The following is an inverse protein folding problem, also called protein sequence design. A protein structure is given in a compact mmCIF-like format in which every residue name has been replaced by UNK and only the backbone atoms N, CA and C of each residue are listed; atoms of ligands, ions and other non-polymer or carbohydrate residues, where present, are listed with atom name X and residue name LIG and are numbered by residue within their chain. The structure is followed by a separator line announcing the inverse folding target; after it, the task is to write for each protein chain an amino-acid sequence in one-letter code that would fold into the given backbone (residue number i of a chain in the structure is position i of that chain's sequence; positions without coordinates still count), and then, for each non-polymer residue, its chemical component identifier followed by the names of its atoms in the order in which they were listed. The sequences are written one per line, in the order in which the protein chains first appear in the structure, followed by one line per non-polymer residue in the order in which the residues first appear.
data_IF_914540278936
#
_entry.id   IF_914540278936
#
_cell.length_a   1.000
_cell.length_b   1.000
_cell.length_c   1.000
_cell.angle_alpha   90.00
_cell.angle_beta   90.00
_cell.angle_gamma   90.00
#
_symmetry.space_group_name_H-M   'P 1'
#
loop_
_entity.id
_entity.type
_entity.pdbx_description
1 polymer ?
#
# COMPACT_ATOMS: atom_id res chain seq x y z
N UNK A 1 6.42 8.67 -91.77
CA UNK A 1 5.67 8.32 -92.36
C UNK A 1 5.14 6.72 -91.61
N UNK A 2 4.41 6.58 -91.76
CA UNK A 2 2.79 5.06 -91.77
C UNK A 2 3.27 4.40 -90.36
N UNK A 3 1.87 4.54 -89.93
CA UNK A 3 0.96 3.75 -88.87
C UNK A 3 0.97 2.28 -89.49
N UNK A 4 1.09 1.35 -88.44
CA UNK A 4 -0.47 -0.05 -88.59
C UNK A 4 -0.32 -0.44 -87.18
N UNK A 5 -1.31 -0.58 -86.36
CA UNK A 5 -1.42 -1.40 -85.11
C UNK A 5 -1.33 -3.27 -85.31
N UNK A 6 -1.27 -3.63 -84.46
CA UNK A 6 -1.85 -5.36 -83.62
C UNK A 6 -1.46 -6.08 -82.16
N UNK A 7 -1.68 -5.36 -81.22
CA UNK A 7 -2.71 -6.42 -80.61
C UNK A 7 -2.35 -7.92 -80.19
N UNK A 8 -2.35 -7.92 -78.85
CA UNK A 8 -2.45 -9.49 -78.08
C UNK A 8 -0.90 -10.22 -77.75
N UNK A 9 -0.21 -11.08 -76.64
CA UNK A 9 -1.09 -11.68 -75.28
C UNK A 9 -0.37 -11.55 -74.33
N UNK A 10 -0.79 -11.31 -73.15
CA UNK A 10 -0.74 -10.92 -71.48
C UNK A 10 -0.32 -12.55 -71.21
N UNK A 11 0.51 -12.42 -70.29
CA UNK A 11 0.90 -13.46 -69.68
C UNK A 11 1.83 -12.92 -68.19
N UNK A 12 0.32 -12.98 -67.25
CA UNK A 12 0.91 -12.61 -65.85
C UNK A 12 1.68 -13.63 -65.63
N UNK A 13 2.33 -13.58 -64.72
CA UNK A 13 2.57 -15.15 -63.86
C UNK A 13 2.44 -14.51 -62.31
N UNK A 14 1.19 -14.54 -62.31
CA UNK A 14 0.99 -14.58 -60.85
C UNK A 14 1.75 -15.59 -59.89
N UNK A 15 2.63 -15.49 -59.44
CA UNK A 15 3.48 -16.23 -58.43
C UNK A 15 2.65 -16.86 -57.55
N UNK A 16 2.04 -17.60 -57.10
CA UNK A 16 1.11 -18.28 -55.87
C UNK A 16 2.26 -18.10 -54.92
N UNK A 17 2.48 -16.70 -53.97
CA UNK A 17 3.23 -17.01 -52.82
C UNK A 17 2.88 -16.51 -51.30
N UNK A 18 0.93 -16.12 -51.75
CA UNK A 18 0.26 -16.48 -50.35
C UNK A 18 -0.03 -17.94 -49.63
N UNK A 19 -0.20 -19.15 -50.78
CA UNK A 19 -0.74 -20.11 -49.83
C UNK A 19 0.64 -21.17 -48.97
N UNK A 20 2.00 -20.31 -49.44
CA UNK A 20 3.12 -21.02 -48.28
C UNK A 20 3.02 -19.86 -46.95
N UNK A 21 3.11 -18.86 -47.12
CA UNK A 21 3.16 -18.18 -45.79
C UNK A 21 1.65 -18.47 -45.16
N UNK A 22 0.98 -18.29 -45.43
CA UNK A 22 -0.47 -18.57 -45.10
C UNK A 22 0.01 -20.25 -44.16
N UNK A 23 0.19 -21.19 -44.66
CA UNK A 23 0.60 -22.48 -44.28
C UNK A 23 1.34 -22.74 -43.22
N UNK A 24 2.80 -21.78 -43.20
CA UNK A 24 3.59 -21.58 -42.68
C UNK A 24 3.11 -20.78 -41.33
N UNK A 25 2.09 -19.81 -41.33
CA UNK A 25 1.96 -19.35 -40.48
C UNK A 25 0.78 -20.11 -39.24
N UNK A 26 0.09 -20.89 -40.34
CA UNK A 26 -0.97 -21.43 -39.62
C UNK A 26 -0.23 -22.66 -38.84
N UNK A 27 1.05 -23.72 -39.29
CA UNK A 27 1.52 -24.32 -38.14
C UNK A 27 2.68 -23.61 -37.37
N UNK A 28 2.94 -22.58 -37.20
CA UNK A 28 3.43 -21.99 -35.85
C UNK A 28 2.58 -21.69 -34.78
N UNK A 29 1.27 -21.34 -35.55
CA UNK A 29 0.14 -20.72 -34.37
C UNK A 29 -0.41 -22.52 -34.01
N UNK A 30 -0.38 -23.57 -35.02
CA UNK A 30 -0.76 -24.88 -34.24
C UNK A 30 -0.06 -25.45 -33.15
N UNK A 31 1.61 -25.21 -33.29
CA UNK A 31 2.37 -25.63 -32.38
C UNK A 31 2.63 -24.78 -31.32
N UNK A 32 2.42 -23.56 -31.15
CA UNK A 32 2.01 -22.42 -30.13
C UNK A 32 1.12 -22.91 -29.24
N UNK A 33 -0.32 -23.57 -29.57
CA UNK A 33 -1.82 -24.29 -29.10
C UNK A 33 -0.87 -25.20 -27.97
N UNK A 34 0.01 -26.17 -29.09
CA UNK A 34 0.52 -27.46 -28.19
C UNK A 34 1.44 -26.73 -27.33
N UNK A 35 2.01 -26.22 -27.66
CA UNK A 35 3.07 -25.64 -26.30
C UNK A 35 2.70 -24.97 -25.01
N UNK A 36 1.37 -23.93 -25.21
CA UNK A 36 0.94 -23.62 -24.21
C UNK A 36 -0.01 -24.64 -24.03
N UNK A 37 -0.64 -25.56 -24.03
CA UNK A 37 -1.16 -27.13 -23.77
C UNK A 37 -0.44 -27.66 -22.62
N UNK A 38 1.02 -28.20 -22.89
CA UNK A 38 1.86 -28.61 -22.63
C UNK A 38 2.63 -28.11 -20.80
N UNK A 39 2.47 -26.07 -21.12
CA UNK A 39 2.34 -25.66 -19.96
C UNK A 39 1.40 -25.78 -18.90
N UNK A 40 0.05 -25.54 -19.72
CA UNK A 40 -1.20 -25.54 -18.58
C UNK A 40 -0.75 -26.84 -17.77
N UNK A 41 -0.63 -28.21 -18.33
CA UNK A 41 -1.13 -29.15 -17.98
C UNK A 41 -0.04 -29.78 -17.17
N UNK A 42 1.47 -29.29 -17.21
CA UNK A 42 2.90 -29.15 -16.35
C UNK A 42 2.58 -28.31 -14.85
N UNK A 43 2.40 -27.21 -15.33
CA UNK A 43 2.55 -26.13 -14.16
C UNK A 43 1.09 -24.96 -14.14
N UNK A 44 0.00 -25.32 -14.60
CA UNK A 44 -1.59 -24.42 -13.91
C UNK A 44 -1.69 -24.92 -12.40
N UNK A 45 -1.69 -24.25 -12.12
CA UNK A 45 -2.54 -23.94 -10.48
C UNK A 45 -3.71 -23.81 -10.80
N UNK A 46 -4.54 -25.39 -10.79
CA UNK A 46 -6.06 -24.92 -10.72
C UNK A 46 -6.71 -26.12 -11.81
N UNK A 47 -8.08 -25.60 -11.87
CA UNK A 47 -8.81 -26.71 -12.37
C UNK A 47 -8.62 -26.61 -14.24
N UNK A 48 -7.79 -27.91 -14.69
CA UNK A 48 -7.12 -28.09 -15.47
C UNK A 48 -9.15 -28.61 -16.72
N UNK A 49 -9.01 -27.30 -17.75
CA UNK A 49 -10.15 -28.24 -18.77
C UNK A 49 -10.25 -29.56 -18.79
N UNK A 50 -11.15 -30.50 -18.63
CA UNK A 50 -11.03 -31.72 -19.23
C UNK A 50 -11.14 -32.06 -20.55
N UNK A 51 -11.24 -30.63 -21.75
CA UNK A 51 -11.47 -30.63 -22.79
C UNK A 51 -10.32 -29.67 -23.50
N UNK A 52 -8.98 -29.89 -22.53
CA UNK A 52 -8.30 -28.89 -23.13
C UNK A 52 -7.59 -29.58 -24.34
N UNK A 53 -7.66 -30.47 -24.52
CA UNK A 53 -6.73 -31.45 -25.98
C UNK A 53 -7.28 -30.79 -27.14
N UNK A 54 -8.79 -31.02 -26.93
CA UNK A 54 -9.44 -30.42 -28.22
C UNK A 54 -9.77 -29.19 -28.71
N UNK A 55 -9.15 -27.93 -27.82
CA UNK A 55 -9.21 -26.72 -27.56
C UNK A 55 -8.34 -26.71 -29.36
N UNK A 56 -8.47 -25.44 -30.07
CA UNK A 56 -7.46 -25.61 -31.35
C UNK A 56 -7.05 -24.14 -31.16
N UNK A 57 -7.03 -23.13 -30.78
CA UNK A 57 -7.00 -21.52 -30.55
C UNK A 57 -6.42 -21.12 -29.09
N UNK A 58 -5.39 -20.65 -28.96
CA UNK A 58 -4.88 -19.56 -27.57
C UNK A 58 -6.03 -19.02 -27.25
N UNK A 59 -7.39 -18.50 -27.17
CA UNK A 59 -7.87 -17.68 -26.36
C UNK A 59 -8.98 -18.90 -26.27
N UNK A 60 -9.12 -20.43 -26.48
CA UNK A 60 -10.09 -21.01 -25.96
C UNK A 60 -9.32 -21.48 -24.70
N UNK A 61 -8.03 -21.32 -24.61
CA UNK A 61 -7.05 -22.27 -23.63
C UNK A 61 -6.97 -21.04 -22.21
N UNK A 62 -6.64 -20.27 -22.49
CA UNK A 62 -6.66 -18.76 -22.25
C UNK A 62 -8.03 -18.61 -20.93
N UNK A 63 -9.30 -18.22 -21.79
CA UNK A 63 -10.40 -18.03 -21.38
C UNK A 63 -11.28 -19.01 -19.93
N UNK A 64 -10.53 -20.23 -20.58
CA UNK A 64 -11.18 -21.81 -19.74
C UNK A 64 -10.00 -21.95 -18.15
N UNK A 65 -9.04 -20.67 -18.11
CA UNK A 65 -8.13 -20.74 -17.39
C UNK A 65 -8.74 -19.76 -16.37
N UNK A 66 -7.84 -19.18 -15.13
CA UNK A 66 -8.10 -17.63 -14.17
C UNK A 66 -7.67 -16.92 -15.14
N UNK A 67 -8.71 -15.58 -14.22
CA UNK A 67 -8.45 -13.67 -14.67
C UNK A 67 -6.81 -13.31 -14.83
N UNK A 68 -6.18 -14.63 -14.18
CA UNK A 68 -4.47 -14.05 -13.93
C UNK A 68 -3.59 -15.01 -14.90
N UNK A 69 -4.07 -15.29 -15.67
CA UNK A 69 -3.50 -16.12 -16.54
C UNK A 69 -3.98 -15.52 -18.56
N UNK A 70 -2.87 -15.37 -19.39
CA UNK A 70 -3.40 -14.41 -20.01
C UNK A 70 -1.57 -15.06 -21.27
N UNK A 71 -2.08 -15.13 -22.57
CA UNK A 71 -0.75 -14.97 -23.46
C UNK A 71 -0.70 -13.86 -23.83
N UNK A 72 0.42 -13.04 -24.13
CA UNK A 72 0.46 -11.82 -24.63
C UNK A 72 1.38 -11.89 -26.27
N UNK A 73 1.22 -11.16 -27.18
CA UNK A 73 2.04 -11.15 -28.50
C UNK A 73 3.47 -10.47 -28.00
N UNK A 74 4.69 -10.18 -28.61
CA UNK A 74 5.39 -10.03 -28.37
C UNK A 74 5.80 -8.38 -28.10
N UNK A 75 4.92 -7.18 -28.88
CA UNK A 75 4.82 -5.72 -28.54
C UNK A 75 3.99 -6.17 -27.03
N UNK A 76 3.02 -6.66 -26.46
CA UNK A 76 2.28 -7.09 -25.38
C UNK A 76 3.03 -6.95 -24.54
N UNK A 77 3.94 -8.07 -24.76
CA UNK A 77 4.85 -8.53 -23.48
C UNK A 77 6.02 -7.69 -23.45
N UNK A 78 6.48 -6.62 -24.46
CA UNK A 78 7.49 -6.00 -24.27
C UNK A 78 6.45 -4.35 -23.53
N UNK A 79 5.62 -4.33 -23.67
CA UNK A 79 4.78 -2.99 -22.99
C UNK A 79 4.72 -3.91 -21.72
N UNK A 80 4.24 -4.93 -21.31
CA UNK A 80 3.96 -5.04 -19.84
C UNK A 80 5.04 -5.26 -19.28
N UNK A 81 6.02 -5.82 -19.75
CA UNK A 81 7.29 -5.77 -18.93
C UNK A 81 7.87 -4.15 -18.60
N UNK A 82 7.76 -3.46 -19.65
CA UNK A 82 8.00 -2.29 -19.92
C UNK A 82 7.16 -1.53 -18.65
N UNK A 83 5.90 -2.08 -18.53
CA UNK A 83 5.33 -1.22 -17.35
C UNK A 83 5.74 -1.41 -16.29
N UNK A 84 5.73 -2.70 -15.96
CA UNK A 84 6.02 -3.90 -14.42
C UNK A 84 7.59 -3.43 -14.12
N UNK A 85 8.54 -3.26 -15.19
CA UNK A 85 9.93 -2.95 -15.15
C UNK A 85 10.41 -1.40 -15.00
N UNK A 86 9.10 -0.41 -15.77
CA UNK A 86 9.60 0.89 -15.73
C UNK A 86 9.77 2.00 -14.58
N UNK A 87 9.73 1.40 -13.18
CA UNK A 87 10.19 1.95 -12.01
C UNK A 87 11.63 1.85 -12.42
N UNK A 88 12.25 0.95 -12.84
CA UNK A 88 13.89 1.36 -12.99
C UNK A 88 14.52 2.25 -14.47
N UNK A 89 13.45 3.01 -14.61
CA UNK A 89 13.75 3.56 -16.28
C UNK A 89 12.92 5.21 -16.31
N UNK A 90 14.67 5.93 -15.86
CA UNK A 90 13.97 7.15 -15.96
C UNK A 90 13.28 7.69 -17.35
N UNK A 91 11.89 7.64 -17.24
CA UNK A 91 11.05 8.68 -18.63
C UNK A 91 10.59 9.96 -17.26
N UNK A 92 10.76 10.72 -17.69
CA UNK A 92 11.04 12.38 -17.23
C UNK A 92 9.22 12.19 -17.23
N UNK A 93 8.54 11.98 -16.55
CA UNK A 93 7.08 12.41 -15.78
C UNK A 93 7.18 12.55 -14.68
N UNK A 94 6.63 13.05 -13.77
CA UNK A 94 5.98 13.40 -12.27
C UNK A 94 5.96 11.61 -12.16
N UNK A 95 6.77 11.01 -11.12
CA UNK A 95 6.12 9.89 -10.31
C UNK A 95 6.23 9.96 -9.16
N UNK A 96 5.51 10.25 -8.45
CA UNK A 96 5.66 9.91 -7.12
C UNK A 96 6.81 8.86 -6.28
N UNK A 97 7.57 9.02 -5.42
CA UNK A 97 8.28 7.65 -5.34
C UNK A 97 7.66 7.03 -4.85
N UNK A 98 8.25 5.41 -5.13
CA UNK A 98 7.34 4.30 -4.11
C UNK A 98 7.50 4.59 -2.96
N UNK A 99 8.74 5.00 -2.00
CA UNK A 99 9.04 4.97 -0.76
C UNK A 99 8.45 6.22 -0.67
N UNK A 100 8.33 7.00 0.43
CA UNK A 100 8.27 8.36 0.91
C UNK A 100 7.62 8.13 2.51
N UNK A 101 8.05 9.22 3.39
CA UNK A 101 7.94 9.33 4.88
C UNK A 101 7.61 10.90 5.77
N UNK A 102 7.21 10.79 6.49
CA UNK A 102 6.84 11.84 7.25
C UNK A 102 7.25 11.43 9.25
N UNK A 103 7.38 12.62 9.18
CA UNK A 103 6.73 12.34 11.09
C UNK A 103 5.74 12.89 11.57
N UNK A 104 4.44 11.89 12.29
CA UNK A 104 3.45 12.43 12.61
C UNK A 104 3.88 13.12 14.28
N UNK A 105 2.89 13.89 14.46
CA UNK A 105 2.98 14.00 15.97
C UNK A 105 3.23 13.01 16.53
N UNK A 106 3.81 12.88 18.16
CA UNK A 106 4.13 11.89 19.35
C UNK A 106 5.13 10.97 18.87
N UNK A 107 6.04 11.54 18.10
CA UNK A 107 7.07 10.74 17.96
C UNK A 107 6.62 9.17 16.90
N UNK A 108 5.64 9.25 15.88
CA UNK A 108 5.23 8.37 15.01
C UNK A 108 5.87 8.92 13.85
N UNK A 109 6.79 7.70 13.17
CA UNK A 109 7.74 7.49 11.93
C UNK A 109 6.13 7.41 11.11
N UNK A 110 5.98 7.87 9.69
CA UNK A 110 5.02 7.32 9.09
C UNK A 110 5.74 6.71 7.83
N UNK A 111 5.75 6.06 6.94
CA UNK A 111 5.94 5.42 5.50
C UNK A 111 5.38 4.69 4.83
N UNK A 112 5.19 5.48 4.03
CA UNK A 112 3.94 4.95 2.46
C UNK A 112 4.69 4.12 1.72
N UNK A 113 4.21 2.67 1.20
CA UNK A 113 4.87 2.30 0.24
C UNK A 113 3.80 2.00 -1.18
N UNK A 114 4.02 2.58 -1.94
CA UNK A 114 2.94 2.59 -3.45
C UNK A 114 2.99 1.50 -4.17
N UNK A 115 4.12 0.76 -4.23
CA UNK A 115 4.58 -0.14 -4.79
C UNK A 115 5.61 -1.31 -4.34
N UNK A 116 5.37 -2.47 -3.90
CA UNK A 116 7.18 -3.57 -3.96
C UNK A 116 7.86 -3.38 -5.33
N UNK A 117 8.53 -2.72 -5.35
CA UNK A 117 10.20 -2.23 -6.40
C UNK A 117 11.14 -3.27 -5.81
N UNK A 118 11.96 -3.16 -6.95
CA UNK A 118 12.85 -3.74 -6.47
C UNK A 118 14.12 -3.21 -5.75
N UNK A 119 14.11 -2.10 -5.47
CA UNK A 119 15.04 -1.00 -4.78
C UNK A 119 14.26 -1.16 -3.70
N UNK A 120 12.99 -1.35 -3.64
CA UNK A 120 11.62 -0.67 -1.92
C UNK A 120 12.76 -0.92 -0.46
N UNK A 121 13.55 -1.92 -0.37
CA UNK A 121 14.19 -2.33 0.72
C UNK A 121 15.08 -1.22 1.25
N UNK A 122 15.89 -0.85 0.21
CA UNK A 122 16.70 -0.01 0.46
C UNK A 122 16.13 1.20 0.58
N UNK A 123 15.08 2.14 0.38
CA UNK A 123 14.63 3.11 -0.01
C UNK A 123 13.87 3.24 1.68
N UNK A 124 13.05 1.86 1.97
CA UNK A 124 12.62 1.95 3.64
C UNK A 124 13.76 1.95 4.42
N UNK A 125 14.57 2.00 4.36
CA UNK A 125 15.66 1.60 5.14
C UNK A 125 16.34 3.00 5.91
N UNK A 126 16.53 4.18 4.30
CA UNK A 126 16.61 4.90 4.53
C UNK A 126 15.78 6.27 4.53
N UNK A 127 14.57 6.01 4.74
CA UNK A 127 13.61 6.89 5.76
C UNK A 127 13.18 6.33 6.61
N UNK A 128 13.19 5.10 7.62
CA UNK A 128 13.34 4.74 8.26
C UNK A 128 14.32 4.99 9.52
N UNK A 129 15.60 5.25 9.05
CA UNK A 129 16.75 5.64 9.55
C UNK A 129 16.64 7.30 9.71
N UNK A 130 16.40 8.03 9.00
CA UNK A 130 16.17 9.22 9.32
C UNK A 130 14.53 9.58 10.25
N UNK A 131 13.95 8.90 10.47
CA UNK A 131 12.65 9.18 10.54
C UNK A 131 13.09 8.84 12.13
N UNK A 132 14.03 7.54 12.97
CA UNK A 132 14.44 7.37 14.07
C UNK A 132 15.45 8.17 14.67
N UNK A 133 16.21 9.20 13.51
CA UNK A 133 17.17 9.92 14.25
C UNK A 133 16.25 11.65 14.37
N UNK A 134 14.90 11.24 14.03
CA UNK A 134 13.84 12.57 14.58
C UNK A 134 13.55 12.20 15.69
N UNK A 135 13.49 10.95 16.13
CA UNK A 135 12.63 10.46 17.46
C UNK A 135 12.18 9.84 17.61
N UNK A 136 11.50 8.66 16.20
CA UNK A 136 10.59 7.93 16.00
C UNK A 136 10.90 6.64 16.85
N UNK A 137 9.35 6.71 17.86
CA UNK A 137 9.53 5.08 18.59
C UNK A 137 8.85 4.11 18.30
N UNK A 138 7.93 5.01 17.49
CA UNK A 138 6.58 4.07 16.96
C UNK A 138 6.65 4.10 15.50
N UNK A 139 6.11 2.66 14.41
CA UNK A 139 6.10 3.07 12.90
C UNK A 139 4.31 2.58 12.66
N UNK A 140 4.07 3.84 11.48
CA UNK A 140 3.12 3.16 10.71
C UNK A 140 3.64 2.95 9.12
N UNK A 141 3.32 2.09 8.76
CA UNK A 141 3.62 1.40 6.84
C UNK A 141 1.99 1.71 6.50
N UNK A 142 1.77 2.65 5.59
CA UNK A 142 1.10 2.32 4.40
C UNK A 142 0.75 1.70 3.31
N UNK A 143 0.14 0.68 3.52
CA UNK A 143 -0.13 0.10 1.77
C UNK A 143 -1.56 0.02 1.45
N UNK A 144 -1.94 0.90 1.92
CA UNK A 144 -3.33 1.36 0.72
C UNK A 144 -2.99 1.37 -0.26
N UNK A 145 -3.65 1.89 -1.30
CA UNK A 145 -3.61 1.22 -2.85
C UNK A 145 -2.67 0.67 -3.41
N UNK A 146 -1.25 -0.13 -2.59
CA UNK A 146 -0.58 -1.17 -3.24
C UNK A 146 -0.94 -2.21 -3.39
N UNK A 147 -0.99 -2.58 -4.89
CA UNK A 147 -1.55 -3.44 -5.77
C UNK A 147 -0.36 -4.36 -5.27
N UNK A 148 0.79 -4.55 -5.05
CA UNK A 148 1.52 -5.35 -4.75
C UNK A 148 3.28 -5.48 -5.54
N UNK A 149 3.81 -6.21 -6.30
CA UNK A 149 4.80 -6.14 -6.92
C UNK A 149 5.76 -6.96 -6.98
N UNK A 150 6.92 -7.16 -6.64
CA UNK A 150 7.79 -8.42 -6.19
C UNK A 150 7.98 -8.82 -4.80
N UNK A 151 7.85 -9.87 -4.91
CA UNK A 151 7.58 -11.03 -3.98
C UNK A 151 8.70 -11.16 -2.83
N UNK A 152 10.09 -11.03 -3.69
CA UNK A 152 11.15 -10.91 -2.78
C UNK A 152 11.34 -9.57 -1.82
N UNK A 153 10.42 -8.45 -2.41
CA UNK A 153 10.53 -7.23 -1.86
C UNK A 153 9.64 -7.49 0.04
N UNK A 154 7.96 -7.94 -0.68
CA UNK A 154 7.58 -8.34 0.89
C UNK A 154 8.68 -9.18 1.43
N UNK A 155 9.44 -9.72 1.32
CA UNK A 155 10.05 -10.87 1.94
C UNK A 155 11.38 -10.18 2.49
N UNK A 156 11.44 -9.16 2.09
CA UNK A 156 12.94 -7.98 2.67
C UNK A 156 12.05 -6.99 3.62
N UNK A 157 11.04 -7.02 3.08
CA UNK A 157 10.17 -6.18 4.34
C UNK A 157 9.97 -6.56 5.26
N UNK A 158 9.58 -7.87 5.57
CA UNK A 158 9.12 -9.18 7.14
C UNK A 158 10.23 -8.85 7.09
N UNK A 159 11.60 -8.85 6.86
CA UNK A 159 12.66 -9.49 7.50
C UNK A 159 12.95 -8.29 8.48
N UNK A 160 12.43 -6.95 8.80
CA UNK A 160 12.80 -5.61 9.54
C UNK A 160 11.74 -6.29 10.74
N UNK A 161 10.77 -7.09 10.66
CA UNK A 161 9.77 -7.01 12.04
C UNK A 161 10.61 -8.06 12.97
N UNK A 162 10.79 -7.83 14.45
CA UNK A 162 11.03 -8.78 15.39
C UNK A 162 9.92 -10.04 15.37
N UNK A 163 10.95 -11.20 15.48
CA UNK A 163 9.68 -12.30 15.51
C UNK A 163 8.86 -13.12 14.22
N UNK A 164 9.14 -12.52 13.20
CA UNK A 164 8.59 -13.29 11.71
C UNK A 164 9.92 -14.06 11.51
N UNK A 165 9.16 -15.48 11.57
CA UNK A 165 10.02 -16.55 11.48
C UNK A 165 9.55 -17.06 9.60
N UNK A 166 8.40 -17.37 9.05
CA UNK A 166 7.57 -17.40 7.73
C UNK A 166 7.30 -16.29 7.07
N UNK A 167 7.99 -16.20 5.72
CA UNK A 167 7.27 -15.09 4.90
C UNK A 167 5.81 -15.45 4.82
N UNK A 168 5.74 -16.74 3.90
CA UNK A 168 4.19 -17.32 3.50
C UNK A 168 4.28 -18.77 3.26
N UNK A 169 3.41 -19.28 2.79
CA UNK A 169 3.25 -20.73 2.64
C UNK A 169 2.81 -20.77 1.00
N UNK A 170 3.53 -21.38 0.05
CA UNK A 170 3.36 -21.72 -0.89
C UNK A 170 2.96 -22.79 -1.63
N UNK A 171 2.20 -22.84 -1.90
CA UNK A 171 1.35 -24.14 -2.77
C UNK A 171 1.24 -24.07 -4.36
N UNK A 172 2.24 -25.10 -5.07
CA UNK A 172 2.64 -25.20 -6.43
C UNK A 172 1.73 -26.56 -6.72
N UNK A 173 1.82 -27.02 -7.93
CA UNK A 173 1.43 -28.64 -8.17
C UNK A 173 2.98 -29.63 -7.99
N UNK A 174 4.08 -29.08 -7.85
CA UNK A 174 4.67 -29.61 -7.31
C UNK A 174 5.41 -29.82 -5.59
N UNK A 175 4.35 -28.94 -5.08
CA UNK A 175 4.57 -29.31 -3.83
C UNK A 175 3.85 -28.22 -2.65
N UNK A 176 4.25 -28.06 -1.57
CA UNK A 176 4.30 -27.16 -0.54
C UNK A 176 5.61 -26.38 -0.25
N UNK A 177 5.60 -25.32 -0.08
CA UNK A 177 7.56 -24.54 0.44
C UNK A 177 7.21 -23.81 1.42
N UNK A 178 7.35 -23.65 2.43
CA UNK A 178 7.73 -22.38 3.52
C UNK A 178 8.60 -21.81 2.98
N UNK A 179 8.24 -20.49 2.67
CA UNK A 179 9.20 -19.11 2.38
C UNK A 179 9.45 -18.76 3.69
N UNK A 180 11.10 -18.06 3.88
CA UNK A 180 11.20 -17.22 5.06
C UNK A 180 11.45 -15.92 4.83
N UNK A 181 11.29 -15.17 5.70
CA UNK A 181 11.85 -13.86 5.19
C UNK A 181 13.53 -13.68 5.14
N UNK A 182 14.07 -12.54 4.17
CA UNK A 182 15.01 -12.48 3.69
C UNK A 182 15.35 -11.30 4.93
N UNK A 183 16.31 -11.93 6.18
CA UNK A 183 16.58 -10.99 8.00
C UNK A 183 17.33 -9.93 7.64
N UNK A 184 16.75 -8.85 7.41
CA UNK A 184 17.38 -8.02 7.78
C UNK A 184 18.21 -7.27 9.33
N UNK A 185 19.01 -6.42 9.38
CA UNK A 185 19.73 -6.32 10.99
C UNK A 185 19.16 -5.31 11.39
N UNK A 186 18.53 -4.08 10.41
CA UNK A 186 17.68 -3.15 11.07
C UNK A 186 16.18 -3.53 11.58
N UNK A 187 15.92 -3.15 12.65
CA UNK A 187 14.72 -3.77 13.21
C UNK A 187 13.46 -2.46 13.62
N UNK A 188 12.65 -2.56 12.92
CA UNK A 188 11.41 -1.95 13.84
C UNK A 188 10.79 -1.62 14.95
N UNK A 189 10.28 -0.52 15.60
CA UNK A 189 9.69 -1.32 16.68
C UNK A 189 8.74 -2.51 16.91
N UNK A 190 8.61 -2.51 18.06
CA UNK A 190 6.90 -3.34 18.55
C UNK A 190 5.89 -2.57 17.80
N UNK A 191 5.81 -1.24 18.35
CA UNK A 191 4.55 -0.64 18.09
C UNK A 191 4.76 -0.20 16.47
N UNK A 192 4.84 -1.40 15.73
CA UNK A 192 4.41 -1.24 14.29
C UNK A 192 2.76 -1.55 13.76
N UNK A 193 2.41 -0.33 12.93
CA UNK A 193 1.05 -0.74 12.49
C UNK A 193 1.02 -0.57 10.86
N UNK A 194 0.77 -1.53 10.21
CA UNK A 194 0.14 -1.46 8.85
C UNK A 194 -1.35 -1.25 8.21
N UNK A 195 -1.32 -0.09 7.60
CA UNK A 195 -2.50 0.47 6.83
C UNK A 195 -2.44 -0.65 5.71
N UNK A 196 -3.66 -1.18 5.48
CA UNK A 196 -4.57 -1.49 3.72
C UNK A 196 -5.82 -1.39 3.60
N UNK A 197 -6.06 -1.34 2.45
CA UNK A 197 -7.28 -1.15 2.03
C UNK A 197 -8.25 -2.08 0.98
N UNK A 198 -9.04 -1.86 0.30
CA UNK A 198 -9.25 -2.64 -0.31
C UNK A 198 -8.85 -2.56 -1.96
N UNK A 199 -7.96 -2.06 -1.86
CA UNK A 199 -6.63 -2.26 -3.08
C UNK A 199 -5.53 -2.90 -2.94
N UNK A 200 -4.96 -3.06 -1.76
CA UNK A 200 -4.34 -3.59 -1.22
C UNK A 200 -3.84 -5.11 -2.20
N UNK A 201 -3.24 -5.35 -2.33
CA UNK A 201 -3.20 -6.35 -3.80
C UNK A 201 -1.62 -7.38 -3.20
N UNK A 202 -2.15 -8.65 -3.33
CA UNK A 202 -0.73 -9.28 -4.05
C UNK A 202 0.60 -9.65 -2.93
N UNK A 203 2.22 -8.88 -3.03
CA UNK A 203 2.56 -8.91 -1.93
C UNK A 203 2.34 -7.96 -0.98
N UNK A 204 1.54 -7.08 -0.69
CA UNK A 204 0.97 -6.58 0.49
C UNK A 204 -0.11 -7.19 1.41
N UNK A 205 -0.13 -8.53 0.54
CA UNK A 205 -1.42 -9.01 1.46
C UNK A 205 -0.48 -10.91 1.79
N UNK A 206 0.71 -10.80 1.17
CA UNK A 206 1.62 -11.51 2.12
C UNK A 206 2.37 -10.60 3.42
N UNK A 207 2.63 -9.60 3.43
CA UNK A 207 3.10 -9.09 4.60
C UNK A 207 1.90 -8.65 5.49
N UNK A 208 0.62 -8.58 5.25
CA UNK A 208 -0.53 -8.54 5.99
C UNK A 208 -0.73 -9.73 6.77
N UNK A 209 -0.58 -10.78 6.23
CA UNK A 209 -0.58 -12.28 6.69
C UNK A 209 0.27 -12.54 7.07
N UNK A 210 1.67 -12.13 7.02
CA UNK A 210 2.41 -13.13 7.98
C UNK A 210 2.64 -12.05 9.10
N UNK A 211 2.56 -11.09 8.81
CA UNK A 211 2.87 -10.14 10.23
C UNK A 211 1.41 -10.19 11.11
N UNK A 212 0.20 -10.35 10.66
CA UNK A 212 -1.36 -10.54 11.58
C UNK A 212 -1.14 -12.15 11.91
N UNK A 213 -0.68 -12.84 11.45
CA UNK A 213 -0.44 -14.32 12.10
C UNK A 213 0.52 -14.94 12.45
N UNK A 214 1.58 -14.20 12.81
CA UNK A 214 2.68 -13.77 14.00
C UNK A 214 2.59 -12.81 14.81
N UNK A 215 1.52 -11.72 14.54
CA UNK A 215 1.21 -10.86 16.01
C UNK A 215 2.58 -10.06 15.68
N UNK A 216 2.81 -10.07 14.69
CA UNK A 216 4.23 -8.76 14.74
C UNK A 216 4.06 -7.20 14.19
N UNK A 217 2.62 -7.23 13.78
CA UNK A 217 2.51 -6.01 13.67
C UNK A 217 1.07 -6.10 14.16
N UNK A 218 0.18 -4.62 13.79
CA UNK A 218 -1.41 -4.53 13.67
C UNK A 218 -1.78 -4.48 12.36
N UNK A 219 -2.16 -4.90 12.17
CA UNK A 219 -3.66 -4.37 10.71
C UNK A 219 -4.63 -3.94 10.82
N UNK A 220 -4.86 -2.47 10.27
CA UNK A 220 -5.44 -1.39 10.14
C UNK A 220 -6.17 -1.18 9.18
N UNK A 221 -7.92 -1.03 8.79
CA UNK A 221 -7.65 -0.23 7.78
C UNK A 221 -9.42 -0.92 6.93
N UNK A 222 -9.37 -1.74 5.71
CA UNK A 222 -10.08 -2.44 4.87
C UNK A 222 -9.76 -3.86 4.75
N UNK A 223 -10.78 -4.23 4.74
CA UNK A 223 -10.52 -5.98 3.71
C UNK A 223 -9.60 -5.58 2.55
N UNK A 224 -8.61 -6.72 2.15
CA UNK A 224 -7.62 -6.36 1.52
C UNK A 224 -8.42 -6.87 -0.03
N UNK A 225 -8.16 -7.13 -1.36
CA UNK A 225 -8.34 -7.42 -2.41
C UNK A 225 -8.13 -8.95 -2.38
N UNK A 226 -7.42 -9.30 -1.88
CA UNK A 226 -7.65 -11.37 -2.33
C UNK A 226 -6.61 -11.61 -3.44
N UNK A 227 -5.89 -11.17 -3.90
CA UNK A 227 -5.01 -11.59 -4.91
C UNK A 227 -4.44 -12.70 -4.32
N UNK A 228 -4.01 -14.04 -4.37
CA UNK A 228 -3.23 -14.42 -3.39
C UNK A 228 -2.58 -15.95 -4.03
N UNK A 229 -2.61 -15.51 -5.57
CA UNK A 229 -1.72 -16.67 -6.88
C UNK A 229 -0.80 -15.97 -7.13
N UNK A 230 0.42 -16.62 -7.56
CA UNK A 230 1.55 -16.38 -8.54
C UNK A 230 1.37 -17.21 -9.87
N UNK A 231 2.28 -15.94 -10.26
CA UNK A 231 1.84 -16.12 -12.30
C UNK A 231 3.80 -16.52 -12.63
N UNK A 232 3.88 -17.11 -13.06
CA UNK A 232 5.11 -17.20 -14.05
C UNK A 232 5.11 -16.51 -15.52
N UNK A 233 6.64 -16.46 -16.18
CA UNK A 233 6.10 -15.87 -17.35
C UNK A 233 6.96 -16.66 -18.12
N UNK A 234 6.58 -17.67 -19.22
CA UNK A 234 7.17 -18.89 -20.26
C UNK A 234 7.23 -17.86 -21.31
N UNK A 235 8.49 -17.89 -21.96
CA UNK A 235 8.54 -16.56 -22.77
C UNK A 235 8.90 -17.95 -24.33
N UNK A 236 8.49 -17.27 -25.12
CA UNK A 236 8.27 -17.95 -26.70
C UNK A 236 9.65 -17.69 -27.09
N UNK A 237 9.70 -18.29 -28.07
CA UNK A 237 11.39 -17.78 -29.05
C UNK A 237 11.14 -16.41 -29.94
N UNK A 238 9.62 -16.37 -30.29
CA UNK A 238 9.86 -14.82 -31.13
C UNK A 238 9.22 -13.82 -30.18
N UNK A 239 9.58 -13.79 -28.61
CA UNK A 239 9.42 -12.64 -28.09
C UNK A 239 7.85 -12.88 -27.39
N UNK A 240 6.94 -13.13 -27.30
CA UNK A 240 5.88 -13.66 -26.85
C UNK A 240 5.62 -14.48 -25.76
N UNK A 241 5.17 -13.80 -24.51
CA UNK A 241 4.91 -14.76 -23.23
C UNK A 241 3.79 -15.44 -23.20
N UNK A 242 3.09 -16.39 -22.60
CA UNK A 242 2.93 -16.60 -21.64
C UNK A 242 2.51 -16.79 -19.99
N UNK A 243 1.70 -15.77 -19.51
CA UNK A 243 1.87 -15.66 -18.06
C UNK A 243 0.66 -16.61 -17.43
N UNK A 244 0.68 -17.38 -16.85
CA UNK A 244 0.27 -18.66 -16.10
C UNK A 244 0.18 -18.43 -14.49
N UNK A 245 -0.48 -18.95 -14.07
CA UNK A 245 -0.84 -19.61 -12.15
C UNK A 245 -0.17 -20.84 -12.16
N UNK A 246 0.49 -20.12 -11.60
CA UNK A 246 1.65 -21.98 -10.88
C UNK A 246 1.61 -22.33 -9.69
N UNK A 247 0.81 -21.07 -8.89
CA UNK A 247 0.58 -21.36 -7.46
C UNK A 247 -0.43 -20.52 -6.62
N UNK A 248 -0.51 -20.70 -5.45
CA UNK A 248 -1.19 -19.88 -4.19
C UNK A 248 -0.56 -19.55 -3.26
N UNK A 249 -0.56 -18.38 -2.46
CA UNK A 249 0.35 -18.29 -1.39
C UNK A 249 -0.79 -18.05 -0.03
N UNK A 250 -0.47 -18.35 0.87
CA UNK A 250 -1.43 -18.59 2.36
C UNK A 250 -0.63 -17.66 3.53
N UNK A 251 -1.22 -16.80 4.15
CA UNK A 251 -0.28 -17.08 5.91
C UNK A 251 0.37 -17.83 6.34
N UNK A 252 1.41 -17.43 7.41
CA UNK A 252 2.39 -18.42 8.05
C UNK A 252 0.87 -19.88 8.80
N UNK A 253 0.11 -19.52 8.91
CA UNK A 253 -1.58 -19.59 10.09
C UNK A 253 -2.12 -20.61 8.58
N UNK A 254 -1.81 -20.35 7.10
CA UNK A 254 -2.82 -21.17 6.48
C UNK A 254 -3.97 -20.34 5.89
N UNK A 255 -3.77 -18.96 6.58
CA UNK A 255 -4.87 -17.86 6.33
C UNK A 255 -5.01 -17.76 4.72
N UNK A 256 -6.11 -17.96 4.14
CA UNK A 256 -6.84 -18.35 3.25
C UNK A 256 -6.63 -16.31 2.27
N UNK A 257 -5.65 -16.32 1.86
CA UNK A 257 -5.48 -15.08 1.10
C UNK A 257 -6.74 -14.86 -0.30
N UNK A 258 -6.28 -15.80 -1.56
CA UNK A 258 -6.78 -15.69 -2.72
C UNK A 258 -8.53 -15.79 -2.43
N UNK A 259 -9.37 -14.95 -3.46
CA UNK A 259 -10.38 -14.26 -3.32
C UNK A 259 -11.46 -14.29 -2.20
N UNK A 260 -10.45 -14.04 -0.89
CA UNK A 260 -11.11 -13.68 0.41
C UNK A 260 -10.60 -12.12 1.22
N UNK A 261 -9.02 -12.47 0.59
CA UNK A 261 -8.00 -11.03 1.46
C UNK A 261 -7.91 -11.08 2.91
N UNK A 262 -7.31 -10.54 3.54
CA UNK A 262 -7.02 -10.06 4.95
C UNK A 262 -7.83 -9.12 5.46
N UNK A 263 -8.43 -9.71 6.78
CA UNK A 263 -9.41 -8.93 7.66
C UNK A 263 -8.40 -8.19 7.88
N UNK A 264 -8.29 -6.41 8.10
CA UNK A 264 -7.76 -5.74 9.20
C UNK A 264 -8.04 -6.32 10.60
N UNK A 265 -7.12 -6.02 11.75
CA UNK A 265 -7.60 -6.56 13.49
C UNK A 265 -7.83 -5.01 13.55
N UNK A 266 -8.15 -3.96 13.14
CA UNK A 266 -8.97 -2.86 13.57
C UNK A 266 -9.44 -2.18 12.05
N UNK A 267 -10.78 -2.76 11.95
CA UNK A 267 -11.53 -2.19 10.92
C UNK A 267 -11.69 -0.52 11.16
N UNK A 268 -11.71 0.00 9.83
CA UNK A 268 -12.60 1.66 10.04
C UNK A 268 -12.82 2.37 8.77
N UNK A 269 -13.34 3.45 8.73
CA UNK A 269 -13.96 3.91 7.41
C UNK A 269 -12.75 4.01 6.92
N UNK A 270 -13.20 4.10 5.37
CA UNK A 270 -12.30 4.17 3.88
C UNK A 270 -11.87 5.60 4.22
N UNK A 271 -10.10 5.71 4.40
CA UNK A 271 -9.77 7.17 4.18
C UNK A 271 -9.15 7.77 5.76
N UNK A 272 -10.11 7.19 6.59
CA UNK A 272 -9.57 7.31 7.81
C UNK A 272 -9.05 6.42 8.85
N UNK A 273 -8.01 5.22 8.20
CA UNK A 273 -6.60 4.58 8.42
C UNK A 273 -5.81 4.84 9.40
N UNK A 274 -5.60 6.27 8.78
CA UNK A 274 -3.79 6.85 9.28
C UNK A 274 -4.78 7.57 10.86
N UNK A 275 -5.69 8.34 10.38
CA UNK A 275 -5.93 9.23 11.63
C UNK A 275 -6.74 8.49 12.79
N UNK A 276 -7.37 7.58 12.20
CA UNK A 276 -8.03 6.50 13.38
C UNK A 276 -6.73 6.08 13.88
N UNK A 277 -5.33 5.20 13.17
CA UNK A 277 -5.00 4.85 14.46
C UNK A 277 -3.33 5.70 14.79
N UNK A 278 -3.85 7.25 14.22
CA UNK A 278 -2.80 8.22 15.17
C UNK A 278 -3.68 8.30 16.16
N UNK A 279 -5.00 8.78 16.24
CA UNK A 279 -5.82 8.74 17.55
C UNK A 279 -5.61 7.57 18.32
N UNK A 280 -5.60 6.58 18.27
CA UNK A 280 -5.31 5.49 19.09
C UNK A 280 -3.71 5.57 19.53
N UNK A 281 -2.80 5.67 18.64
CA UNK A 281 -1.67 5.91 19.20
C UNK A 281 -1.26 7.09 20.26
N UNK A 282 -2.04 8.10 19.80
CA UNK A 282 -1.87 9.14 21.03
C UNK A 282 -2.60 9.40 22.65
N UNK A 283 -3.98 7.91 22.09
CA UNK A 283 -4.98 8.11 23.37
C UNK A 283 -4.03 7.49 24.09
N UNK A 284 -3.32 6.15 23.55
CA UNK A 284 -2.78 5.19 24.33
C UNK A 284 -1.73 5.97 25.05
N UNK A 285 -0.73 6.83 24.83
CA UNK A 285 0.49 7.91 25.36
C UNK A 285 0.04 9.06 26.07
N UNK A 286 -1.40 9.61 26.38
CA UNK A 286 -1.82 10.57 26.72
C UNK A 286 -2.68 9.64 28.34
N UNK A 287 -3.06 8.55 28.07
CA UNK A 287 -3.42 7.53 29.08
C UNK A 287 -2.13 7.02 30.13
N UNK A 288 -1.33 6.75 29.52
CA UNK A 288 -0.41 6.49 29.98
C UNK A 288 0.51 7.61 31.11
N UNK A 289 0.30 8.82 30.11
CA UNK A 289 0.49 10.23 31.24
C UNK A 289 -0.50 10.69 32.12
N UNK A 290 -1.38 9.92 32.20
CA UNK A 290 -2.64 10.14 33.32
C UNK A 290 -3.69 11.78 33.05
N UNK A 291 -3.51 12.33 31.51
CA UNK A 291 -4.13 12.87 31.02
C UNK A 291 -5.84 12.71 30.69
N UNK A 292 -6.81 13.47 31.43
CA UNK A 292 -7.98 13.45 31.19
C UNK A 292 -8.93 13.63 30.17
N UNK A 293 -9.75 12.84 29.09
CA UNK A 293 -10.27 13.11 28.27
C UNK A 293 -11.50 14.11 28.44
N UNK A 294 -11.76 14.99 28.05
CA UNK A 294 -12.82 16.32 28.10
C UNK A 294 -13.51 15.84 26.90
N UNK A 295 -15.30 16.26 27.01
CA UNK A 295 -15.98 15.97 25.84
C UNK A 295 -15.49 15.71 24.53
N UNK A 296 -16.25 15.33 23.90
CA UNK A 296 -15.81 15.43 22.33
C UNK A 296 -16.34 16.67 21.50
N UNK A 297 -15.51 17.64 20.37
CA UNK A 297 -15.72 18.80 19.76
C UNK A 297 -16.71 18.30 18.62
N UNK A 298 -17.65 17.76 18.05
CA UNK A 298 -18.32 17.61 16.57
C UNK A 298 -18.42 18.78 16.09
N UNK A 299 -18.37 18.56 14.87
CA UNK A 299 -19.00 19.36 13.80
C UNK A 299 -18.44 20.78 14.12
N UNK A 300 -17.26 21.08 14.33
CA UNK A 300 -16.31 22.50 14.41
C UNK A 300 -16.49 23.08 13.07
N UNK A 301 -16.78 24.21 13.12
CA UNK A 301 -16.21 25.36 11.86
C UNK A 301 -14.62 25.70 11.79
N UNK A 302 -13.88 25.32 10.62
CA UNK A 302 -12.46 25.59 9.77
C UNK A 302 -11.96 26.53 10.60
N UNK A 303 -12.81 27.70 11.37
CA UNK A 303 -11.89 29.04 11.70
C UNK A 303 -12.73 29.01 12.97
N UNK A 304 -12.93 28.28 13.97
CA UNK A 304 -13.06 28.20 15.48
C UNK A 304 -12.18 28.44 16.02
N UNK A 305 -12.46 29.49 17.13
CA UNK A 305 -11.77 29.60 18.23
C UNK A 305 -12.33 28.96 19.54
N UNK A 306 -11.38 28.44 19.96
CA UNK A 306 -11.44 27.92 21.34
C UNK A 306 -11.21 27.96 22.67
N UNK A 307 -12.05 28.42 23.47
CA UNK A 307 -12.17 28.67 24.75
C UNK A 307 -11.24 27.69 25.75
N UNK A 308 -10.81 27.85 26.06
CA UNK A 308 -10.55 27.05 27.89
C UNK A 308 -10.30 27.75 28.99
N UNK A 309 -11.48 27.84 29.39
CA UNK A 309 -11.30 28.30 30.62
C UNK A 309 -11.28 27.23 32.24
N UNK A 310 -10.30 28.54 33.04
CA UNK A 310 -10.23 27.85 34.44
C UNK A 310 -10.94 28.21 35.81
N UNK A 311 -10.92 26.80 36.06
CA UNK A 311 -11.86 27.13 38.19
C UNK A 311 -11.95 27.91 38.69
N UNK A 312 -10.35 29.17 38.65
CA UNK A 312 -9.71 30.46 39.08
C UNK A 312 -9.01 31.32 38.43
N UNK A 313 -8.80 31.99 38.92
CA UNK A 313 -7.56 33.23 38.06
C UNK A 313 -6.45 32.78 37.89
N UNK A 314 -5.61 32.77 36.73
CA UNK A 314 -4.51 32.12 36.28
C UNK A 314 -2.98 33.55 36.03
N UNK A 315 -2.55 32.88 36.31
CA UNK A 315 -1.18 33.61 35.66
C UNK A 315 -1.03 33.89 34.07
N UNK A 316 -1.65 33.84 33.31
CA UNK A 316 -1.80 33.77 31.86
C UNK A 316 -0.77 34.50 30.59
N UNK A 317 0.93 34.80 31.08
CA UNK A 317 1.78 35.46 30.66
C UNK A 317 2.13 34.88 29.60
N UNK A 318 2.06 35.51 28.79
CA UNK A 318 2.98 34.37 27.42
C UNK A 318 3.79 33.18 27.63
N UNK A 319 4.82 33.08 28.25
CA UNK A 319 5.84 32.65 29.08
C UNK A 319 5.15 31.71 29.72
N UNK A 320 3.66 31.74 30.57
CA UNK A 320 3.08 30.55 31.23
C UNK A 320 2.12 29.60 30.21
N UNK A 321 2.04 30.37 28.85
CA UNK A 321 1.46 29.82 27.97
C UNK A 321 1.86 29.20 26.96
N UNK A 322 2.38 29.89 25.93
CA UNK A 322 3.03 29.38 24.81
C UNK A 322 3.45 28.04 24.28
N UNK A 323 3.42 26.98 25.45
CA UNK A 323 4.08 26.03 25.04
C UNK A 323 3.03 24.94 25.99
N UNK A 324 2.07 25.47 26.11
CA UNK A 324 1.41 24.59 27.39
C UNK A 324 -0.33 23.70 26.47
N UNK A 325 -0.78 24.38 25.37
CA UNK A 325 -1.61 23.81 24.30
C UNK A 325 -1.02 23.80 23.01
N UNK A 326 -1.67 22.87 22.46
CA UNK A 326 -1.31 22.13 21.08
C UNK A 326 -2.66 21.79 20.44
N UNK A 327 -2.75 22.25 18.97
CA UNK A 327 -3.70 21.29 18.13
C UNK A 327 -2.85 20.74 17.54
N UNK A 328 -3.28 19.17 17.47
CA UNK A 328 -2.92 18.19 16.47
C UNK A 328 -3.63 17.87 15.24
N UNK A 329 -3.47 17.65 14.17
CA UNK A 329 -3.96 17.45 13.07
C UNK A 329 -3.87 16.04 13.54
N UNK A 330 -4.76 14.93 13.30
CA UNK A 330 -4.57 13.36 13.45
C UNK A 330 -4.22 12.99 11.91
N UNK A 331 -3.44 12.18 12.16
CA UNK A 331 -2.58 11.54 10.42
C UNK A 331 -1.75 12.87 9.92
N UNK A 332 -1.18 13.74 11.09
CA UNK A 332 0.04 15.00 10.81
C UNK A 332 0.44 15.14 11.70
N UNK A 333 0.93 16.67 12.10
CA UNK A 333 1.48 16.92 12.65
C UNK A 333 1.16 18.29 13.77
N UNK A 334 1.39 19.01 14.44
CA UNK A 334 0.96 20.59 15.26
C UNK A 334 0.68 21.40 14.18
N UNK A 335 -0.76 21.88 14.36
CA UNK A 335 -1.20 23.33 13.73
C UNK A 335 -0.84 24.61 14.58
N UNK A 336 -0.07 25.37 13.67
CA UNK A 336 0.63 26.63 14.72
C UNK A 336 -1.21 26.99 15.26
N UNK A 337 -0.89 27.63 16.29
CA UNK A 337 -2.15 28.35 16.88
C UNK A 337 -1.51 30.02 17.88
N UNK A 338 -2.53 30.47 17.69
CA UNK A 338 -2.68 31.61 18.16
C UNK A 338 -3.36 31.81 19.75
N UNK A 339 -2.71 31.90 21.16
CA UNK A 339 -3.30 32.17 22.16
C UNK A 339 -3.46 33.21 23.10
N UNK A 340 -4.39 34.21 23.43
CA UNK A 340 -3.87 35.09 23.73
C UNK A 340 -5.27 34.95 24.95
N UNK A 341 -4.90 35.71 26.29
CA UNK A 341 -5.80 35.92 27.40
C UNK A 341 -7.36 36.12 27.39
N UNK A 342 -8.18 35.98 27.94
CA UNK A 342 -9.71 36.86 27.57
C UNK A 342 -10.11 36.82 29.16
N UNK A 343 -9.31 37.88 29.95
CA UNK A 343 -9.25 37.79 31.23
C UNK A 343 -8.59 36.84 31.81
N UNK A 344 -8.70 37.48 33.36
CA UNK A 344 -7.76 36.23 34.05
C UNK A 344 -8.07 34.99 33.92
N UNK A 345 -9.63 34.05 33.94
CA UNK A 345 -9.24 32.53 33.82
C UNK A 345 -9.32 32.07 32.78
N UNK A 346 -9.69 32.55 31.69
CA UNK A 346 -9.79 32.24 30.05
C UNK A 346 -8.80 32.71 28.64
N UNK A 347 -8.46 31.50 28.17
CA UNK A 347 -7.41 31.36 26.93
C UNK A 347 -8.27 31.14 25.56
N UNK A 348 -8.08 32.30 24.95
CA UNK A 348 -8.70 32.40 23.72
C UNK A 348 -7.71 31.83 22.66
N UNK A 349 -7.77 30.60 22.34
CA UNK A 349 -7.35 29.07 20.97
C UNK A 349 -7.42 29.25 19.72
N UNK A 350 -7.23 30.09 18.68
CA UNK A 350 -7.62 30.13 17.01
C UNK A 350 -6.13 29.77 16.75
N UNK A 351 -6.63 28.49 15.40
CA UNK A 351 -6.07 27.96 14.31
C UNK A 351 -5.35 29.41 13.72
N UNK A 352 -3.84 29.78 13.36
CA UNK A 352 -3.40 30.08 12.95
C UNK A 352 -3.76 30.12 11.22
N UNK A 353 -4.29 29.00 10.84
CA UNK A 353 -5.12 28.54 9.09
C UNK A 353 -6.13 27.73 9.69
N UNK A 354 -7.25 27.84 8.46
CA UNK A 354 -8.40 27.35 8.78
C UNK A 354 -7.76 25.95 8.90
N UNK A 355 -8.61 25.06 9.81
CA UNK A 355 -8.36 23.61 9.90
C UNK A 355 -9.13 23.03 8.42
N UNK A 356 -8.96 21.95 7.81
CA UNK A 356 -9.21 20.95 7.50
C UNK A 356 -10.21 20.55 7.40
N UNK A 357 -11.66 20.81 6.53
CA UNK A 357 -12.99 20.40 6.50
C UNK A 357 -12.87 18.94 6.28
N UNK A 358 -13.42 18.05 7.08
CA UNK A 358 -13.92 16.37 7.39
C UNK A 358 -12.20 16.29 8.06
N UNK A 359 -11.25 16.67 8.58
CA UNK A 359 -10.72 16.91 9.50
C UNK A 359 -10.74 16.04 10.64
N UNK A 360 -9.44 15.43 11.19
CA UNK A 360 -10.10 14.85 13.03
C UNK A 360 -8.49 15.63 13.65
N UNK A 361 -8.94 15.73 14.65
CA UNK A 361 -7.76 16.72 15.34
C UNK A 361 -7.99 16.72 16.78
N UNK A 362 -6.96 16.56 17.96
CA UNK A 362 -6.96 16.75 19.51
C UNK A 362 -6.49 18.18 19.43
N UNK A 363 -7.12 18.79 20.43
CA UNK A 363 -6.16 19.95 21.16
C UNK A 363 -6.26 19.39 22.97
N UNK A 364 -4.78 19.80 22.80
CA UNK A 364 -4.59 19.32 24.02
C UNK A 364 -3.77 20.46 25.02
N UNK A 365 -3.85 20.13 26.09
CA UNK A 365 -4.04 21.33 27.38
C UNK A 365 -2.12 20.36 28.18
N UNK A 366 -1.78 21.00 28.30
CA UNK A 366 -0.23 20.27 29.31
C UNK A 366 -0.99 21.07 30.76
N UNK A 367 -0.49 19.67 31.97
CA UNK A 367 -0.54 20.67 33.42
C UNK A 367 0.41 21.93 33.39
N UNK A 368 0.17 22.12 34.60
CA UNK A 368 1.12 23.21 35.32
C UNK A 368 1.00 24.86 35.38
N UNK A 369 -0.45 25.25 34.51
CA UNK A 369 -0.71 26.70 34.48
C UNK A 369 -0.30 26.90 35.84
N UNK A 370 0.05 28.07 36.10
CA UNK A 370 0.33 28.82 37.64
C UNK A 370 -0.65 30.07 37.54
N UNK A 371 -0.62 29.52 38.88
CA UNK A 371 -1.69 31.22 39.06
C UNK A 371 -0.59 32.13 40.27
N UNK A 372 -0.95 33.36 40.14
CA UNK A 372 -0.13 34.00 40.95
C UNK A 372 0.49 33.80 42.23
N UNK A 373 0.04 32.45 43.17
CA UNK A 373 0.00 32.37 44.28
C UNK A 373 0.69 31.12 44.07
N UNK A 374 1.57 30.51 43.10
CA UNK A 374 2.13 29.57 42.22
C UNK A 374 1.34 27.75 42.13
N UNK A 375 0.20 27.93 42.80
CA UNK A 375 -0.58 26.81 42.11
C UNK A 375 -0.78 26.04 41.42
N UNK A 376 -0.20 25.39 40.96
CA UNK A 376 -0.29 24.61 39.56
C UNK A 376 -2.00 23.85 38.98
N UNK A 377 -2.18 23.80 38.11
CA UNK A 377 -3.30 22.66 36.99
C UNK A 377 -2.41 21.15 37.36
N UNK A 378 -3.09 20.50 38.04
CA UNK A 378 -1.86 18.89 38.09
C UNK A 378 -1.99 17.99 37.14
N UNK A 379 -3.11 18.10 36.27
CA UNK A 379 -3.93 17.07 35.43
C UNK A 379 -4.13 17.85 33.89
N UNK A 380 -3.06 16.97 32.70
CA UNK A 380 -3.61 17.85 31.38
C UNK A 380 -4.75 16.80 31.00
N UNK A 381 -5.59 18.23 29.76
CA UNK A 381 -7.08 17.68 29.26
C UNK A 381 -6.53 17.42 28.13
N UNK A 382 -7.45 16.60 27.47
CA UNK A 382 -7.41 16.69 25.97
C UNK A 382 -8.99 16.52 24.96
N UNK A 383 -9.23 16.59 24.38
CA UNK A 383 -10.36 17.04 23.27
C UNK A 383 -10.24 16.56 21.84
N UNK A 384 -11.00 15.37 21.28
CA UNK A 384 -11.09 14.99 20.11
C UNK A 384 -12.15 16.34 19.49
N UNK A 385 -11.59 16.57 18.51
CA UNK A 385 -12.49 17.55 17.38
C UNK A 385 -12.25 16.99 16.14
N UNK A 386 -13.68 17.07 15.66
CA UNK A 386 -13.86 16.95 14.49
C UNK A 386 -14.51 18.08 13.00
N UNK A 387 -14.53 18.83 11.94
CA UNK A 387 -14.65 19.57 11.11
C UNK A 387 -15.20 19.25 10.09
N UNK A 388 -16.26 20.46 10.19
CA UNK A 388 -17.47 20.29 9.40
C UNK A 388 -16.89 21.61 7.92
#
# INVERSE_FOLDING_TARGET
MKQIQSILLAFITIILLAPAAAAQTQTAEAARVDDIKFFVENFYYGDIPENLQSMTTIDQIIEALDEYSRYMTPDEYTNYVSAVGADDIALHDIHEPAVSSAMLYGNVGYISITTFSTNMDKDVIRHYSSLKKQGADKLVIDLRYNGGGYVESAEQLLGHFEGVKTAYEMKTREGNTTVKPVQSKIKFPKQTYILVNRYSASASEIVAASLQDQQAAIIVGEQTKGKGTIQSFFEFEDGAALKLTIGEFTGPKKSKIHRKGIAPTIDCEHDKELSTIHARILKDSLAHQQYKQVDDLQNVLTDKTFHLHFTQEMNLTYNQTSNKVELVKLGGVAVPISIKPNGANTLDITPNKRMQKGGSYFLIVQPGFANDKGRTTKQGIYTPITVK
#
